data_IF_661519811121
#
_entry.id   IF_661519811121
#
_cell.length_a   1.000
_cell.length_b   1.000
_cell.length_c   1.000
_cell.angle_alpha   90.00
_cell.angle_beta   90.00
_cell.angle_gamma   90.00
#
_symmetry.space_group_name_H-M   'P 1'
#
loop_
_entity.id
_entity.type
_entity.pdbx_description
1 polymer ?
#
# COMPACT_ATOMS: atom_id res chain seq x y z
N UNK A 1 -40.11 -10.13 14.97
CA UNK A 1 -38.90 -9.16 14.84
C UNK A 1 -37.45 -10.16 14.69
N UNK A 2 -37.64 -11.09 13.21
CA UNK A 2 -36.63 -11.69 12.75
C UNK A 2 -36.32 -12.10 11.60
N UNK A 3 -36.32 -10.69 10.79
CA UNK A 3 -36.22 -10.65 9.53
C UNK A 3 -34.92 -9.83 9.26
N UNK A 4 -34.77 -8.76 10.24
CA UNK A 4 -33.40 -7.89 10.62
C UNK A 4 -31.96 -9.00 10.70
N UNK A 5 -31.82 -9.97 11.13
CA UNK A 5 -31.00 -10.87 11.52
C UNK A 5 -30.03 -11.53 9.76
N UNK A 6 -31.00 -11.96 8.94
CA UNK A 6 -30.44 -12.71 8.06
C UNK A 6 -29.32 -11.69 6.78
N UNK A 7 -29.68 -11.13 6.94
CA UNK A 7 -28.73 -9.79 6.13
C UNK A 7 -26.88 -9.76 6.52
N UNK A 8 -26.86 -9.76 7.46
CA UNK A 8 -25.44 -9.64 7.97
C UNK A 8 -24.66 -10.67 7.99
N UNK A 9 -24.31 -11.49 7.56
CA UNK A 9 -23.74 -12.61 7.26
C UNK A 9 -22.47 -12.98 6.19
N UNK A 10 -22.55 -11.71 5.87
CA UNK A 10 -21.12 -11.63 5.00
C UNK A 10 -20.29 -10.53 5.81
N UNK A 11 -19.38 -10.81 6.85
CA UNK A 11 -18.42 -10.27 7.51
C UNK A 11 -17.61 -9.79 6.63
N UNK A 12 -17.93 -8.58 5.69
CA UNK A 12 -17.40 -8.71 4.51
C UNK A 12 -15.91 -8.08 4.82
N UNK A 13 -14.79 -8.86 4.69
CA UNK A 13 -13.63 -8.47 4.84
C UNK A 13 -13.09 -7.04 4.75
N UNK A 14 -12.70 -6.70 5.94
CA UNK A 14 -12.37 -5.05 5.91
C UNK A 14 -11.08 -4.82 4.58
N UNK A 15 -11.47 -3.99 3.85
CA UNK A 15 -10.42 -4.28 2.28
C UNK A 15 -10.10 -2.59 2.24
N UNK A 16 -9.05 -1.67 2.24
CA UNK A 16 -8.65 -0.46 1.32
C UNK A 16 -8.01 -0.78 0.63
N UNK A 17 -8.86 0.48 -0.48
CA UNK A 17 -7.65 0.11 -1.74
C UNK A 17 -7.63 1.60 -2.13
N UNK A 18 -6.57 2.60 -2.34
CA UNK A 18 -6.16 4.17 -2.16
C UNK A 18 -5.13 4.34 -3.18
N UNK A 19 -5.26 5.01 -3.55
CA UNK A 19 -3.82 6.02 -4.15
C UNK A 19 -3.42 7.29 -3.58
N UNK A 20 -1.75 7.07 -3.22
CA UNK A 20 -1.62 8.14 -2.84
C UNK A 20 -0.68 8.82 -3.95
N UNK A 21 -0.74 10.16 -3.74
CA UNK A 21 0.10 11.26 -4.57
C UNK A 21 0.95 11.91 -3.52
N UNK A 22 2.26 11.71 -4.09
CA UNK A 22 3.44 12.39 -3.02
C UNK A 22 3.36 12.57 -1.51
N UNK A 23 3.04 11.21 -1.27
CA UNK A 23 3.18 10.48 0.25
C UNK A 23 4.74 10.16 0.42
N UNK A 24 5.15 9.45 1.30
CA UNK A 24 6.11 9.09 1.91
C UNK A 24 7.74 8.93 0.70
N UNK A 25 7.52 9.73 -0.23
CA UNK A 25 8.20 9.25 -1.11
C UNK A 25 8.24 9.69 -2.41
N UNK A 26 7.77 10.94 -2.54
CA UNK A 26 7.53 12.04 -3.62
C UNK A 26 7.13 10.86 -4.88
N UNK A 27 6.92 10.01 -5.11
CA UNK A 27 5.82 9.09 -6.44
C UNK A 27 4.35 8.96 -5.83
N UNK A 28 3.90 8.45 -6.99
CA UNK A 28 2.48 7.82 -7.27
C UNK A 28 2.70 5.96 -6.96
N UNK A 29 1.77 6.04 -6.20
CA UNK A 29 1.95 5.05 -5.32
C UNK A 29 0.22 4.06 -5.61
N UNK A 30 -0.30 2.66 -5.89
CA UNK A 30 -1.35 2.28 -5.71
C UNK A 30 -0.96 1.54 -4.49
N UNK A 31 -1.94 1.64 -3.29
CA UNK A 31 -1.92 0.41 -2.20
C UNK A 31 -3.33 0.23 -2.33
N UNK A 32 -3.15 -1.39 -1.69
CA UNK A 32 -4.25 -2.79 -0.97
C UNK A 32 -3.64 -2.95 0.45
N UNK A 33 -4.79 -2.56 1.21
CA UNK A 33 -4.57 -3.11 2.61
C UNK A 33 -5.83 -3.77 2.94
N UNK A 34 -5.85 -4.99 3.35
CA UNK A 34 -6.61 -5.47 4.00
C UNK A 34 -6.56 -6.43 5.23
N UNK A 35 -8.04 -6.52 5.77
CA UNK A 35 -7.36 -7.57 7.03
C UNK A 35 -7.79 -9.06 6.97
N UNK A 36 -6.93 -10.12 7.39
CA UNK A 36 -7.02 -11.36 7.02
C UNK A 36 -7.72 -12.09 7.37
N UNK A 37 -8.86 -11.62 8.91
CA UNK A 37 -9.55 -12.41 9.79
C UNK A 37 -10.74 -11.09 9.10
N UNK A 38 -12.04 -11.70 9.27
CA UNK A 38 -13.65 -11.06 9.15
C UNK A 38 -13.77 -10.49 10.62
N UNK A 39 -12.71 -9.88 11.32
CA UNK A 39 -12.53 -9.35 12.58
C UNK A 39 -12.12 -7.87 12.11
N UNK A 40 -12.43 -7.40 12.95
CA UNK A 40 -11.43 -5.46 13.10
C UNK A 40 -10.61 -6.00 13.50
N UNK A 41 -10.04 -6.64 14.38
CA UNK A 41 -9.01 -6.93 15.05
C UNK A 41 -7.83 -8.16 14.47
N UNK A 42 -7.00 -8.02 14.77
CA UNK A 42 -6.12 -9.41 14.34
C UNK A 42 -5.09 -8.94 12.84
N UNK A 43 -4.55 -9.72 12.27
CA UNK A 43 -3.63 -9.64 11.63
C UNK A 43 -4.25 -9.45 10.02
N UNK A 44 -3.43 -8.01 9.68
CA UNK A 44 -3.71 -7.61 8.06
C UNK A 44 -2.77 -7.38 7.89
N UNK A 45 -2.44 -6.84 6.31
CA UNK A 45 -1.30 -6.65 5.71
C UNK A 45 -1.54 -5.38 4.68
N UNK A 46 -0.61 -5.04 4.09
CA UNK A 46 -0.40 -3.87 2.77
C UNK A 46 0.24 -4.20 1.80
N UNK A 47 -0.11 -4.38 0.82
CA UNK A 47 0.86 -4.18 -0.49
C UNK A 47 0.59 -3.02 -1.61
N UNK A 48 1.79 -2.56 -1.62
CA UNK A 48 1.54 -1.73 -3.24
C UNK A 48 2.02 -1.69 -3.93
N UNK A 49 1.71 -0.78 -5.32
CA UNK A 49 3.08 -0.22 -6.18
C UNK A 49 3.29 1.31 -6.84
N UNK A 50 4.49 1.48 -6.23
CA UNK A 50 5.13 2.83 -6.16
C UNK A 50 5.25 3.23 -7.81
N UNK A 51 5.41 4.25 -8.76
CA UNK A 51 6.39 4.86 -9.56
C UNK A 51 6.26 6.21 -9.46
N UNK A 52 7.57 7.22 -9.61
CA UNK A 52 7.77 8.41 -10.30
C UNK A 52 8.89 8.20 -10.55
N UNK A 53 9.26 10.05 -11.25
CA UNK A 53 10.61 10.14 -11.22
C UNK A 53 11.47 11.48 -9.68
N UNK A 54 12.55 11.28 -9.81
CA UNK A 54 13.50 12.05 -8.92
C UNK A 54 13.25 13.56 -9.64
N UNK A 55 12.64 14.41 -9.08
CA UNK A 55 12.68 15.73 -9.72
C UNK A 55 14.34 16.71 -9.86
N UNK A 56 15.13 15.74 -8.76
CA UNK A 56 16.47 16.69 -8.47
C UNK A 56 17.22 15.24 -9.46
N UNK A 57 17.67 14.50 -9.86
CA UNK A 57 17.87 13.15 -10.43
C UNK A 57 17.48 13.00 -11.61
N UNK A 58 16.16 13.25 -11.95
CA UNK A 58 15.50 12.76 -13.15
C UNK A 58 15.49 11.14 -12.92
N UNK A 59 15.71 10.48 -12.41
CA UNK A 59 15.66 8.77 -11.92
C UNK A 59 14.42 8.08 -11.78
N UNK A 60 13.77 7.69 -12.77
CA UNK A 60 13.13 6.96 -12.26
C UNK A 60 12.84 5.70 -11.33
N UNK A 61 12.03 5.57 -10.78
CA UNK A 61 12.16 4.91 -9.27
C UNK A 61 10.55 4.36 -9.36
N UNK A 62 10.66 2.69 -9.06
CA UNK A 62 9.86 1.78 -9.34
C UNK A 62 9.79 1.46 -7.55
N UNK A 63 8.67 0.62 -6.82
CA UNK A 63 8.61 0.81 -5.14
C UNK A 63 7.85 -0.35 -5.37
N UNK A 64 8.07 -1.76 -4.48
CA UNK A 64 6.70 -2.35 -3.52
C UNK A 64 7.25 -2.27 -2.25
N UNK A 65 6.31 -1.32 -1.89
CA UNK A 65 6.37 -1.49 -0.59
C UNK A 65 5.25 -2.92 0.12
N UNK A 66 5.78 -4.08 1.26
CA UNK A 66 4.77 -4.70 1.58
C UNK A 66 4.81 -4.68 3.16
N UNK A 67 3.41 -4.87 3.72
CA UNK A 67 3.96 -5.01 5.12
C UNK A 67 2.88 -5.79 6.06
N UNK A 68 3.08 -6.34 6.90
CA UNK A 68 1.67 -7.22 8.01
C UNK A 68 2.15 -5.93 8.70
N UNK A 69 0.52 -5.89 9.36
CA UNK A 69 0.15 -5.14 10.45
C UNK A 69 -0.87 -6.18 11.51
N UNK A 70 -0.76 -5.72 12.82
CA UNK A 70 -1.59 -6.65 14.04
C UNK A 70 -2.17 -5.92 14.18
N UNK A 71 -3.57 -5.80 14.77
CA UNK A 71 -4.24 -5.44 15.62
C UNK A 71 -4.96 -5.45 17.17
N UNK A 72 -4.20 -5.09 18.12
CA UNK A 72 -5.22 -5.54 19.46
C UNK A 72 -5.62 -4.91 19.67
N UNK A 73 -6.48 -5.08 20.53
CA UNK A 73 -7.86 -4.36 21.37
C UNK A 73 -9.10 -4.99 21.16
N UNK A 74 -10.09 -4.09 22.07
CA UNK A 74 -11.02 -4.33 22.36
C UNK A 74 -12.31 -3.05 21.72
N UNK A 75 -13.58 -3.32 21.84
CA UNK A 75 -14.49 -2.43 21.64
C UNK A 75 -13.96 -1.39 20.65
N UNK A 76 -13.38 0.36 20.89
CA UNK A 76 -12.99 1.34 20.55
C UNK A 76 -11.63 1.45 20.46
N UNK A 77 -10.94 1.11 20.86
CA UNK A 77 -9.11 1.43 21.34
C UNK A 77 -8.39 0.56 20.63
N UNK A 78 -7.74 0.19 19.76
CA UNK A 78 -7.09 -0.50 19.38
C UNK A 78 -5.45 0.12 19.08
N UNK A 79 -4.81 -1.05 19.39
CA UNK A 79 -3.28 -0.88 19.40
C UNK A 79 -2.82 -1.13 18.16
N UNK A 80 -2.19 -1.00 17.35
CA UNK A 80 -1.54 -1.32 16.05
C UNK A 80 -0.08 -1.52 16.06
N UNK A 81 0.45 -2.69 15.80
CA UNK A 81 1.66 -2.82 15.93
C UNK A 81 2.09 -3.53 14.18
N UNK A 82 2.70 -2.96 13.37
CA UNK A 82 3.60 -3.74 12.15
C UNK A 82 4.90 -3.76 11.95
N UNK A 83 5.08 -4.25 10.67
CA UNK A 83 6.54 -4.45 10.19
C UNK A 83 6.15 -4.24 9.01
N UNK A 84 7.01 -4.13 7.82
CA UNK A 84 6.98 -3.51 6.60
C UNK A 84 8.48 -3.35 5.99
N UNK A 85 8.60 -3.66 4.96
CA UNK A 85 9.47 -3.48 4.20
C UNK A 85 9.57 -2.86 2.74
N UNK A 86 9.94 -2.29 1.92
CA UNK A 86 9.98 -1.83 1.07
C UNK A 86 10.99 -1.77 -0.03
N UNK A 87 10.75 -2.62 -1.16
CA UNK A 87 11.51 -2.92 -2.43
C UNK A 87 11.69 -1.63 -3.53
N UNK A 88 12.73 -0.84 -3.58
CA UNK A 88 13.26 -0.55 -4.39
C UNK A 88 13.74 -0.75 -5.31
N UNK A 89 13.34 -0.03 -6.79
CA UNK A 89 14.52 0.08 -7.78
C UNK A 89 14.72 1.37 -8.68
N UNK A 90 15.88 2.12 -8.65
CA UNK A 90 16.13 3.17 -9.27
C UNK A 90 17.04 3.10 -10.27
N UNK A 91 16.14 3.59 -11.78
CA UNK A 91 16.75 3.57 -13.17
C UNK A 91 17.05 5.15 -13.23
N UNK A 92 18.66 4.90 -13.87
CA UNK A 92 18.87 6.54 -13.88
C UNK A 92 18.62 6.90 -15.02
N UNK A 93 17.69 8.11 -15.53
CA UNK A 93 17.10 8.95 -16.80
C UNK A 93 18.46 9.21 -17.08
N UNK A 94 19.23 8.16 -18.29
CA UNK A 94 19.65 8.74 -19.28
C UNK A 94 18.90 9.60 -20.41
N UNK A 95 19.13 10.94 -20.19
CA UNK A 95 18.80 11.62 -20.93
C UNK A 95 19.12 10.97 -22.58
N UNK A 96 18.56 11.62 -23.75
CA UNK A 96 18.89 10.71 -24.91
C UNK A 96 20.20 10.61 -25.46
N UNK A 97 20.46 9.14 -25.03
CA UNK A 97 22.01 8.87 -25.84
C UNK A 97 21.96 9.55 -27.42
N UNK A 98 22.24 10.83 -27.80
CA UNK A 98 22.48 11.05 -29.66
C UNK A 98 23.58 10.53 -29.64
N UNK A 99 22.96 9.13 -30.55
CA UNK A 99 23.94 8.28 -31.21
C UNK A 99 24.33 9.86 -32.42
N UNK A 100 25.22 10.08 -32.12
CA UNK A 100 26.40 11.00 -33.13
C UNK A 100 27.35 9.91 -34.40
N UNK A 101 26.58 9.07 -34.92
CA UNK A 101 27.34 8.43 -35.69
C UNK A 101 28.23 9.30 -36.39
N UNK A 102 29.56 8.79 -36.32
CA UNK A 102 30.76 9.66 -37.55
C UNK A 102 30.90 9.48 -38.88
#
# INVERSE_FOLDING_TARGET
>A
MQAQQLIDSNETRAQNVYIELLGQGLLLTANYDTRFSNKRNGIGGRVGVGFGTLPLSNNTVFTIPIGLNYLIGKKINFFEIGLGATYLKSTPGYGNAVFNGS
#
